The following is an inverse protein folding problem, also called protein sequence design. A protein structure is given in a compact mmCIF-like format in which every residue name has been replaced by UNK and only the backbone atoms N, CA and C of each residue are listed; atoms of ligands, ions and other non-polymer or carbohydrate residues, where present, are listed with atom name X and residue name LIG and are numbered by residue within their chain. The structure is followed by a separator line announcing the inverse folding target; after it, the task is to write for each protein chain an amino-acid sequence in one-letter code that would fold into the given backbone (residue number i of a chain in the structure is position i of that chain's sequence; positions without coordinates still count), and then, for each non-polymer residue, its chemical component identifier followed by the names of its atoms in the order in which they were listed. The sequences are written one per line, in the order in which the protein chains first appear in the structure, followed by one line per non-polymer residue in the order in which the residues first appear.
data_IF_343967470567
#
_entry.id   IF_343967470567
#
_cell.length_a   1.000
_cell.length_b   1.000
_cell.length_c   1.000
_cell.angle_alpha   90.00
_cell.angle_beta   90.00
_cell.angle_gamma   90.00
#
_symmetry.space_group_name_H-M   'P 1'
#
loop_
_entity.id
_entity.type
_entity.pdbx_description
1 polymer ?
#
# COMPACT_ATOMS: atom_id res chain seq x y z
N UNK A 1 41.81 -32.76 -45.16
CA UNK A 1 40.70 -32.83 -44.59
C UNK A 1 39.63 -31.76 -43.77
N UNK A 2 38.38 -31.37 -44.70
CA UNK A 2 37.41 -31.76 -44.69
C UNK A 2 36.74 -30.76 -43.43
N UNK A 3 35.95 -30.11 -43.58
CA UNK A 3 35.46 -28.90 -42.77
C UNK A 3 33.81 -30.16 -42.56
N UNK A 4 33.71 -29.68 -40.72
CA UNK A 4 32.67 -30.61 -40.03
C UNK A 4 31.44 -29.12 -39.95
N UNK A 5 30.86 -29.06 -41.06
CA UNK A 5 29.10 -28.62 -40.54
C UNK A 5 28.30 -29.23 -39.68
N UNK A 6 28.09 -28.81 -38.84
CA UNK A 6 27.13 -28.98 -37.71
C UNK A 6 25.96 -28.23 -38.23
N UNK A 7 24.95 -29.42 -38.37
CA UNK A 7 23.94 -28.47 -38.78
C UNK A 7 23.13 -27.77 -38.34
N UNK A 8 22.55 -25.97 -38.30
CA UNK A 8 22.02 -25.41 -37.64
C UNK A 8 20.23 -26.41 -37.31
N UNK A 9 20.12 -26.77 -35.88
CA UNK A 9 18.74 -27.17 -35.72
C UNK A 9 17.88 -26.11 -35.25
N UNK A 10 17.31 -25.92 -36.61
CA UNK A 10 15.98 -24.77 -36.84
C UNK A 10 14.89 -25.31 -35.49
N UNK A 11 15.02 -25.23 -34.43
CA UNK A 11 13.41 -24.74 -33.45
C UNK A 11 12.88 -24.04 -33.90
N UNK A 12 12.02 -24.65 -34.69
CA UNK A 12 10.71 -23.81 -35.12
C UNK A 12 9.79 -23.02 -33.80
N UNK A 13 10.31 -22.36 -33.20
CA UNK A 13 9.39 -21.59 -32.10
C UNK A 13 8.25 -21.01 -32.77
N UNK A 14 7.35 -21.73 -32.73
CA UNK A 14 5.95 -21.21 -33.10
C UNK A 14 5.77 -20.34 -31.92
N UNK A 15 6.00 -19.19 -32.19
CA UNK A 15 5.15 -17.82 -31.62
C UNK A 15 3.72 -18.19 -30.80
N UNK A 16 3.49 -18.43 -29.95
CA UNK A 16 2.10 -18.72 -29.59
C UNK A 16 1.12 -17.36 -29.87
N UNK A 17 0.34 -17.14 -30.48
CA UNK A 17 -0.31 -16.09 -30.97
C UNK A 17 -0.99 -15.74 -29.14
N UNK A 18 -0.46 -14.85 -28.99
CA UNK A 18 -1.31 -14.00 -27.43
C UNK A 18 -2.83 -14.07 -27.53
N UNK A 19 -3.50 -14.70 -27.03
CA UNK A 19 -4.64 -15.32 -27.54
C UNK A 19 -5.45 -13.51 -27.15
N UNK A 20 -5.56 -13.27 -28.33
CA UNK A 20 -6.75 -11.77 -28.53
C UNK A 20 -7.60 -12.14 -27.48
N UNK A 21 -7.79 -11.18 -26.72
CA UNK A 21 -8.80 -11.35 -25.36
C UNK A 21 -10.12 -11.19 -26.51
N UNK A 22 -11.10 -12.18 -26.04
CA UNK A 22 -12.84 -12.42 -26.23
C UNK A 22 -13.18 -11.31 -26.46
N UNK A 23 -14.00 -11.05 -27.37
CA UNK A 23 -15.30 -10.31 -27.61
C UNK A 23 -15.79 -9.58 -26.14
N UNK A 24 -16.05 -10.63 -25.14
CA UNK A 24 -16.82 -10.57 -23.90
C UNK A 24 -16.23 -10.14 -23.35
N UNK A 25 -15.00 -10.85 -23.27
CA UNK A 25 -13.92 -10.38 -22.72
C UNK A 25 -13.21 -8.69 -22.41
N UNK A 26 -13.17 -8.16 -23.71
CA UNK A 26 -13.08 -7.41 -23.39
C UNK A 26 -14.41 -6.03 -22.89
N UNK A 27 -15.54 -6.41 -23.51
CA UNK A 27 -16.91 -5.73 -22.94
C UNK A 27 -16.87 -5.90 -21.38
N UNK A 28 -16.28 -6.86 -20.92
CA UNK A 28 -16.38 -7.12 -19.30
C UNK A 28 -15.68 -5.99 -18.79
N UNK A 29 -14.28 -6.09 -19.26
CA UNK A 29 -13.45 -5.24 -18.86
C UNK A 29 -13.67 -3.83 -19.24
N UNK A 30 -14.34 -3.16 -19.91
CA UNK A 30 -14.62 -2.48 -20.65
C UNK A 30 -15.83 -1.38 -19.50
N UNK A 31 -16.67 -2.80 -19.24
CA UNK A 31 -17.73 -1.95 -17.80
C UNK A 31 -17.14 -1.96 -16.63
N UNK A 32 -15.76 -2.80 -16.65
CA UNK A 32 -15.22 -2.67 -15.07
C UNK A 32 -14.40 -1.36 -15.51
N UNK A 33 -14.67 -0.33 -16.44
CA UNK A 33 -13.64 0.57 -16.12
C UNK A 33 -14.88 1.83 -16.65
N UNK A 34 -15.90 1.49 -16.16
CA UNK A 34 -17.06 2.65 -16.08
C UNK A 34 -16.69 3.81 -15.07
N UNK A 35 -17.52 5.27 -15.45
CA UNK A 35 -17.02 6.11 -14.65
C UNK A 35 -17.24 6.20 -13.20
N UNK A 36 -18.40 5.56 -12.82
CA UNK A 36 -19.17 4.84 -12.00
C UNK A 36 -17.84 4.20 -10.98
N UNK A 37 -17.17 3.15 -11.66
CA UNK A 37 -15.73 2.53 -10.71
C UNK A 37 -15.15 3.37 -11.08
N UNK A 38 -14.59 4.04 -11.67
CA UNK A 38 -13.44 4.69 -11.43
C UNK A 38 -13.79 6.25 -10.25
N UNK A 39 -15.21 6.63 -10.09
CA UNK A 39 -15.17 7.31 -8.92
C UNK A 39 -15.11 6.54 -7.62
N UNK A 40 -15.44 5.60 -7.46
CA UNK A 40 -15.20 4.09 -6.33
C UNK A 40 -13.67 4.27 -5.94
N UNK A 41 -12.66 3.85 -7.35
CA UNK A 41 -11.21 3.78 -7.20
C UNK A 41 -10.60 4.94 -6.35
N UNK A 42 -11.14 6.22 -6.94
CA UNK A 42 -10.55 7.56 -7.07
C UNK A 42 -10.84 7.95 -5.05
N UNK A 43 -12.45 7.55 -4.53
CA UNK A 43 -12.00 7.68 -3.29
C UNK A 43 -12.05 6.54 -2.56
N UNK A 44 -11.72 5.58 -2.74
CA UNK A 44 -11.18 5.17 -1.82
C UNK A 44 -8.93 5.32 -2.07
N UNK A 45 -8.83 5.66 -2.89
CA UNK A 45 -7.15 6.08 -3.38
C UNK A 45 -7.19 7.48 -3.03
N UNK A 46 -8.11 8.05 -2.57
CA UNK A 46 -8.33 9.56 -1.84
C UNK A 46 -8.25 9.29 -0.34
N UNK A 47 -9.93 8.47 -0.21
CA UNK A 47 -9.66 8.18 1.06
C UNK A 47 -8.17 7.54 1.72
N UNK A 48 -7.54 6.57 1.04
CA UNK A 48 -6.33 5.79 1.81
C UNK A 48 -5.17 7.11 1.68
N UNK A 49 -5.37 7.74 1.12
CA UNK A 49 -3.91 8.86 0.85
C UNK A 49 -4.45 10.02 2.34
N UNK A 50 -5.65 10.26 2.50
CA UNK A 50 -5.99 10.96 3.97
C UNK A 50 -5.69 10.53 5.25
N UNK A 51 -5.90 8.86 5.26
CA UNK A 51 -5.34 8.16 6.25
C UNK A 51 -4.02 8.17 6.50
N UNK A 52 -3.31 7.73 5.41
CA UNK A 52 -1.95 7.68 5.89
C UNK A 52 -1.37 9.18 6.06
N UNK A 53 -1.69 10.13 5.43
CA UNK A 53 -1.26 11.71 5.73
C UNK A 53 -1.65 11.87 7.19
N UNK A 54 -2.61 11.66 7.51
CA UNK A 54 -3.08 11.51 9.35
C UNK A 54 -2.17 10.55 10.38
N UNK A 55 -2.34 9.57 9.59
CA UNK A 55 -1.34 8.42 10.56
C UNK A 55 0.52 9.51 10.88
N UNK A 56 0.41 9.57 9.50
CA UNK A 56 1.87 10.61 9.52
C UNK A 56 2.35 11.21 10.23
N UNK A 57 1.38 12.36 10.15
CA UNK A 57 0.99 13.62 11.55
C UNK A 57 1.09 13.34 12.55
N UNK A 58 0.41 12.37 13.12
CA UNK A 58 0.40 11.68 14.86
C UNK A 58 1.55 11.40 15.27
N UNK A 59 2.29 10.69 14.30
CA UNK A 59 3.53 10.32 14.47
C UNK A 59 4.56 11.05 15.18
N UNK A 60 4.47 12.14 13.84
CA UNK A 60 4.94 13.42 13.95
C UNK A 60 4.87 14.30 15.13
N UNK A 61 4.08 14.61 15.65
CA UNK A 61 2.82 15.14 16.79
C UNK A 61 3.98 14.12 18.09
N UNK A 62 3.34 13.01 18.20
CA UNK A 62 4.22 11.79 18.93
C UNK A 62 5.59 12.25 19.21
N UNK A 63 6.09 12.31 18.09
CA UNK A 63 7.85 12.38 18.63
C UNK A 63 8.34 13.90 18.74
N UNK A 64 7.36 14.91 18.39
CA UNK A 64 7.90 16.32 18.75
C UNK A 64 7.23 16.44 20.13
N UNK A 65 6.30 16.10 20.98
CA UNK A 65 5.97 15.80 22.14
C UNK A 65 7.06 15.10 23.17
N UNK A 66 7.61 14.12 22.76
CA UNK A 66 8.62 13.31 23.26
C UNK A 66 9.78 13.77 23.41
N UNK A 67 10.46 14.99 22.29
CA UNK A 67 11.15 16.19 22.08
C UNK A 67 11.12 16.99 23.19
N UNK A 68 9.99 17.36 23.09
CA UNK A 68 9.90 18.71 24.05
C UNK A 68 10.17 18.25 25.62
N UNK A 69 9.42 16.56 26.26
CA UNK A 69 9.34 16.61 27.10
C UNK A 69 10.69 16.02 27.77
N UNK A 70 11.44 15.76 27.05
CA UNK A 70 12.84 15.25 27.17
C UNK A 70 14.02 16.74 27.15
N UNK A 71 13.75 17.95 26.72
CA UNK A 71 14.36 19.22 26.66
C UNK A 71 13.56 19.51 28.23
N UNK A 72 12.53 19.70 28.43
CA UNK A 72 12.10 20.09 29.76
C UNK A 72 12.71 19.66 31.00
N UNK A 73 12.64 17.95 30.87
CA UNK A 73 13.48 17.18 31.89
C UNK A 73 14.45 17.53 31.71
N UNK A 74 15.55 17.55 30.96
CA UNK A 74 16.78 18.02 31.04
C UNK A 74 17.38 19.70 31.21
N UNK A 75 16.83 20.66 31.31
CA UNK A 75 16.38 21.87 31.47
C UNK A 75 16.09 21.96 33.48
N UNK A 76 14.99 21.08 33.89
CA UNK A 76 14.67 20.95 34.98
C UNK A 76 15.81 20.38 36.33
N UNK A 77 16.41 19.17 35.63
CA UNK A 77 17.57 18.21 36.28
C UNK A 77 18.72 17.77 35.46
N UNK A 78 20.00 19.35 35.43
CA UNK A 78 21.06 19.43 35.05
C UNK A 78 21.83 18.13 35.40
N UNK A 79 21.66 17.42 36.91
CA UNK A 79 22.96 17.04 37.26
C UNK A 79 22.53 15.58 37.73
N UNK A 80 21.74 14.83 37.34
CA UNK A 80 21.36 13.37 37.25
C UNK A 80 21.66 12.34 35.95
N UNK A 81 23.13 12.02 35.65
CA UNK A 81 23.22 11.28 34.27
C UNK A 81 22.33 10.22 34.35
N UNK A 82 22.53 9.37 35.23
CA UNK A 82 21.59 7.97 34.62
C UNK A 82 20.27 8.35 34.74
N UNK A 83 19.46 9.16 35.43
CA UNK A 83 17.77 9.29 35.07
C UNK A 83 17.78 9.94 34.13
N UNK A 84 18.93 10.99 33.48
CA UNK A 84 18.78 11.68 32.00
C UNK A 84 18.78 10.46 30.95
N UNK A 85 19.71 9.41 31.08
CA UNK A 85 20.10 8.39 29.99
C UNK A 85 18.74 7.43 29.99
N UNK A 86 18.18 7.02 31.41
CA UNK A 86 16.76 6.52 31.31
C UNK A 86 15.15 7.53 30.80
N UNK A 87 15.63 8.47 31.10
CA UNK A 87 14.73 9.48 30.16
C UNK A 87 15.00 9.56 28.55
N UNK A 88 15.97 9.57 28.19
CA UNK A 88 16.57 9.33 27.01
C UNK A 88 15.66 8.41 26.04
N UNK A 89 16.25 7.03 26.97
CA UNK A 89 15.68 5.56 26.57
C UNK A 89 14.47 5.46 26.12
N UNK A 90 13.65 5.62 27.31
CA UNK A 90 12.14 5.94 27.66
C UNK A 90 11.63 6.66 26.52
N UNK A 91 11.98 7.76 26.12
CA UNK A 91 11.69 8.55 24.82
C UNK A 91 11.82 8.18 23.68
N UNK A 92 13.10 7.50 23.38
CA UNK A 92 13.18 6.80 22.31
C UNK A 92 12.49 5.62 22.12
N UNK A 93 11.64 4.81 23.02
CA UNK A 93 11.15 3.57 23.05
C UNK A 93 9.69 4.44 22.64
N UNK A 94 9.50 5.26 22.91
CA UNK A 94 7.92 6.19 22.76
C UNK A 94 7.96 6.31 21.22
N UNK A 95 9.06 6.66 21.03
CA UNK A 95 8.95 7.29 19.38
C UNK A 95 8.96 5.82 18.45
N UNK A 96 9.79 4.73 18.59
CA UNK A 96 9.53 3.74 18.13
C UNK A 96 8.05 3.13 18.24
N UNK A 97 7.42 2.91 19.13
CA UNK A 97 6.16 2.55 19.47
C UNK A 97 5.00 3.45 18.69
N UNK A 98 5.66 5.24 18.86
CA UNK A 98 4.93 5.76 17.83
C UNK A 98 4.99 5.54 16.03
N UNK A 99 6.25 5.07 15.72
CA UNK A 99 6.07 3.93 14.26
C UNK A 99 5.80 3.07 13.83
N UNK A 100 5.74 2.11 14.36
CA UNK A 100 4.85 0.74 14.56
C UNK A 100 3.31 1.02 14.77
N UNK A 101 2.70 2.10 15.56
CA UNK A 101 1.33 2.39 15.66
C UNK A 101 0.98 3.73 14.14
N UNK A 102 2.35 3.76 13.49
CA UNK A 102 2.23 4.49 11.80
C UNK A 102 1.67 3.44 11.01
N UNK A 103 2.69 2.56 11.25
CA UNK A 103 3.14 1.52 9.85
C UNK A 103 1.78 0.49 10.00
N UNK A 104 1.11 0.06 11.44
CA UNK A 104 -0.01 -0.45 12.00
C UNK A 104 -1.72 0.47 10.97
N UNK A 105 -1.30 1.09 11.15
CA UNK A 105 -2.47 2.77 10.41
C UNK A 105 -2.12 2.72 8.70
N UNK A 106 -1.22 2.15 7.96
CA UNK A 106 -0.59 2.72 7.09
C UNK A 106 -1.49 1.05 6.36
N UNK A 107 -1.20 -0.03 6.84
CA UNK A 107 -1.58 -1.01 6.71
C UNK A 107 -2.69 -1.23 7.03
N UNK A 108 -3.27 -1.30 7.65
CA UNK A 108 -5.14 -0.52 7.67
C UNK A 108 -6.01 0.19 6.73
N UNK A 109 -5.16 1.23 6.68
CA UNK A 109 -5.71 1.98 5.62
C UNK A 109 -5.19 1.64 4.15
N UNK A 110 -4.77 0.67 3.63
CA UNK A 110 -4.60 0.06 2.74
C UNK A 110 -5.35 -1.12 2.53
N UNK A 111 -5.35 -2.13 3.57
CA UNK A 111 -6.49 -2.91 3.67
C UNK A 111 -7.94 -2.30 3.26
N UNK A 112 -8.22 -1.55 3.98
CA UNK A 112 -9.72 -1.30 4.14
C UNK A 112 -9.66 -1.01 2.43
N UNK A 113 -8.64 0.37 2.06
CA UNK A 113 -8.66 0.87 0.38
C UNK A 113 -9.32 -0.71 -0.29
N UNK A 114 -8.88 -1.79 -0.15
CA UNK A 114 -8.52 -2.99 -1.18
C UNK A 114 -9.70 -3.55 -0.83
N UNK A 115 -10.38 -3.52 0.56
CA UNK A 115 -11.34 -4.04 0.76
C UNK A 115 -13.01 -3.28 0.06
N UNK A 116 -12.73 -1.87 -0.02
CA UNK A 116 -13.54 -1.37 -0.89
C UNK A 116 -13.65 -1.39 -1.82
N UNK A 117 -12.46 -1.59 -2.69
CA UNK A 117 -12.45 -1.36 -4.24
C UNK A 117 -13.30 -3.00 -4.58
N UNK A 118 -12.60 -4.46 -3.73
CA UNK A 118 -13.30 -5.45 -4.20
C UNK A 118 -14.43 -5.63 -3.84
N UNK A 119 -15.14 -5.03 -2.74
CA UNK A 119 -16.46 -5.42 -2.45
C UNK A 119 -17.49 -4.23 -3.62
N UNK A 120 -16.61 -3.42 -4.57
CA UNK A 120 -17.32 -2.63 -5.47
C UNK A 120 -17.13 -3.51 -6.56
N UNK A 121 -16.24 -4.21 -6.89
CA UNK A 121 -15.89 -5.58 -8.13
C UNK A 121 -17.11 -6.12 -7.87
N UNK A 122 -17.08 -6.95 -7.11
CA UNK A 122 -17.98 -8.25 -6.59
C UNK A 122 -19.76 -7.52 -7.15
N UNK A 123 -20.04 -6.51 -5.79
CA UNK A 123 -21.20 -6.03 -6.00
C UNK A 123 -21.81 -5.90 -8.19
N UNK A 124 -20.32 -4.97 -8.63
CA UNK A 124 -20.66 -4.98 -9.61
C UNK A 124 -20.83 -6.12 -10.92
N UNK A 125 -20.17 -7.07 -10.74
CA UNK A 125 -20.02 -8.53 -11.19
C UNK A 125 -21.34 -9.01 -10.87
N UNK A 126 -21.83 -9.09 -9.65
CA UNK A 126 -23.33 -9.37 -9.29
C UNK A 126 -24.09 -8.80 -10.31
N UNK A 127 -24.47 -7.86 -10.25
CA UNK A 127 -25.37 -7.04 -11.17
C UNK A 127 -25.18 -7.12 -12.63
N UNK A 128 -24.03 -7.28 -12.63
CA UNK A 128 -23.98 -8.17 -14.26
C UNK A 128 -24.58 -9.05 -14.83
N UNK A 129 -24.72 -10.18 -13.47
CA UNK A 129 -25.13 -11.32 -13.41
C UNK A 129 -26.72 -11.38 -13.42
N UNK A 130 -27.12 -10.77 -12.83
CA UNK A 130 -28.41 -10.61 -12.65
C UNK A 130 -29.18 -10.20 -13.92
N UNK A 131 -28.33 -9.20 -14.37
CA UNK A 131 -28.80 -8.47 -16.07
C UNK A 131 -28.53 -9.38 -17.36
N UNK A 132 -27.80 -10.73 -16.93
CA UNK A 132 -27.85 -11.69 -17.78
C UNK A 132 -28.94 -12.81 -17.90
N UNK A 133 -28.89 -13.36 -16.65
CA UNK A 133 -30.35 -14.35 -16.60
C UNK A 133 -31.65 -13.62 -16.35
#
# INVERSE_FOLDING_TARGET
MTSNGATATATNGKRVKKNRPSGTRVLVSNKMREPSMRMVEWRAKSGERWAIARARMQEKFTHWGASMKLGLYTATHPVHPMRREAAKQAMKHKKAAATERRMAKEAAAHSMAAAKRARARESRVKALNKAVR
#
